data_IF_078468984493
#
_entry.id   IF_078468984493
#
_cell.length_a   1.000
_cell.length_b   1.000
_cell.length_c   1.000
_cell.angle_alpha   90.00
_cell.angle_beta   90.00
_cell.angle_gamma   90.00
#
_symmetry.space_group_name_H-M   'P 1'
#
loop_
_entity.id
_entity.type
_entity.pdbx_description
1 polymer ?
#
# COMPACT_ATOMS: atom_id res chain seq x y z
N UNK A 1 0.26 37.34 -10.33
CA UNK A 1 0.45 36.17 -11.11
C UNK A 1 0.35 35.30 -9.78
N UNK A 2 -0.75 34.54 -10.62
CA UNK A 2 -1.42 32.76 -9.21
C UNK A 2 -0.05 31.95 -9.47
N UNK A 3 0.34 31.60 -8.47
CA UNK A 3 1.66 30.25 -8.60
C UNK A 3 0.25 29.10 -8.47
N UNK A 4 0.12 28.68 -10.20
CA UNK A 4 -0.36 26.99 -10.08
C UNK A 4 0.13 26.21 -9.65
N UNK A 5 -0.13 25.47 -8.26
CA UNK A 5 -0.02 23.91 -7.93
C UNK A 5 0.01 22.54 -8.22
N UNK A 6 0.87 22.31 -9.14
CA UNK A 6 0.03 21.20 -9.77
C UNK A 6 0.01 20.10 -9.07
N UNK A 7 -1.29 19.50 -9.22
CA UNK A 7 -2.06 18.44 -8.10
C UNK A 7 -1.01 17.21 -8.14
N UNK A 8 0.07 17.04 -9.25
CA UNK A 8 0.79 15.68 -9.24
C UNK A 8 2.38 16.20 -9.53
N UNK A 9 3.05 15.55 -8.70
CA UNK A 9 4.74 15.58 -8.77
C UNK A 9 5.21 14.07 -9.94
N UNK A 10 3.97 13.32 -10.64
CA UNK A 10 4.36 12.54 -11.59
C UNK A 10 4.77 11.28 -10.81
N UNK A 11 4.99 10.56 -9.82
CA UNK A 11 5.04 10.02 -8.85
C UNK A 11 3.41 8.99 -7.96
N UNK A 12 3.31 8.12 -8.70
CA UNK A 12 2.11 7.29 -8.23
C UNK A 12 1.45 7.29 -7.06
N UNK A 13 1.85 7.83 -5.70
CA UNK A 13 1.12 7.26 -4.50
C UNK A 13 1.03 8.88 -4.55
N UNK A 14 0.99 9.98 -4.70
CA UNK A 14 0.90 11.52 -4.91
C UNK A 14 0.54 12.00 -5.39
N UNK A 15 -0.64 11.36 -6.84
CA UNK A 15 -1.08 11.92 -8.07
C UNK A 15 -2.62 12.72 -7.58
N UNK A 16 -3.19 12.28 -6.59
CA UNK A 16 -4.65 12.90 -6.21
C UNK A 16 -5.39 11.64 -4.84
N UNK A 17 -6.28 12.71 -4.21
CA UNK A 17 -6.66 12.04 -3.03
C UNK A 17 -7.62 10.84 -3.30
N UNK A 18 -8.13 11.32 -4.66
CA UNK A 18 -8.81 9.69 -5.15
C UNK A 18 -8.56 8.35 -4.69
N UNK A 19 -6.96 8.50 -5.76
CA UNK A 19 -6.58 7.57 -5.53
C UNK A 19 -6.11 6.84 -3.71
N UNK A 20 -5.42 7.75 -2.81
CA UNK A 20 -5.96 7.69 -1.71
C UNK A 20 -6.95 6.77 -1.63
N UNK A 21 -8.22 7.44 -1.25
CA UNK A 21 -9.13 6.79 -1.11
C UNK A 21 -9.38 5.08 -1.46
N UNK A 22 -9.40 5.34 -3.00
CA UNK A 22 -9.29 3.95 -3.53
C UNK A 22 -8.49 2.36 -3.02
N UNK A 23 -7.29 3.11 -2.69
CA UNK A 23 -6.36 2.43 -1.86
C UNK A 23 -7.01 2.11 -0.32
N UNK A 24 -6.68 3.03 0.54
CA UNK A 24 -8.07 2.66 1.90
C UNK A 24 -8.88 1.86 1.51
N UNK A 25 -10.17 2.47 0.82
CA UNK A 25 -10.74 1.31 0.58
C UNK A 25 -10.72 -0.19 0.23
N UNK A 26 -9.83 -0.42 -0.66
CA UNK A 26 -9.53 -1.99 -0.79
C UNK A 26 -8.58 -2.18 0.32
N UNK A 27 -7.70 -1.70 0.94
CA UNK A 27 -7.04 -2.24 2.16
C UNK A 27 -7.88 -2.76 3.32
N UNK A 28 -8.75 -1.76 3.32
CA UNK A 28 -9.84 -1.69 4.83
C UNK A 28 -10.82 -2.92 4.47
N UNK A 29 -11.23 -3.48 3.12
CA UNK A 29 -11.71 -4.58 2.70
C UNK A 29 -11.62 -5.78 2.84
N UNK A 30 -9.88 -5.75 2.45
CA UNK A 30 -8.93 -7.15 2.76
C UNK A 30 -8.93 -6.87 4.08
N UNK A 31 -8.77 -6.38 4.83
CA UNK A 31 -8.68 -6.44 6.36
C UNK A 31 -9.59 -6.91 6.94
N UNK A 32 -10.85 -6.21 6.93
CA UNK A 32 -12.30 -7.04 7.16
C UNK A 32 -12.32 -8.43 6.62
N UNK A 33 -12.06 -8.62 5.46
CA UNK A 33 -12.58 -9.78 5.02
C UNK A 33 -11.06 -11.16 5.54
N UNK A 34 -10.46 -10.49 6.40
CA UNK A 34 -9.44 -11.42 7.23
C UNK A 34 -9.55 -11.16 8.45
N UNK A 35 -10.31 -10.10 8.87
CA UNK A 35 -10.64 -10.09 10.58
C UNK A 35 -10.22 -10.96 11.72
N UNK A 36 -10.62 -12.33 11.08
CA UNK A 36 -10.84 -13.73 11.63
C UNK A 36 -9.16 -14.44 12.15
N UNK A 37 -8.94 -14.25 10.64
CA UNK A 37 -7.81 -15.36 10.45
C UNK A 37 -6.12 -14.28 10.80
N UNK A 38 -5.63 -14.55 12.03
CA UNK A 38 -4.60 -13.68 12.87
C UNK A 38 -3.14 -13.98 11.95
N UNK A 39 -3.03 -15.14 11.33
CA UNK A 39 -2.04 -15.09 9.84
C UNK A 39 -2.06 -14.81 8.91
N UNK A 40 -2.84 -13.49 8.59
CA UNK A 40 -3.43 -13.01 7.67
C UNK A 40 -2.50 -11.38 7.96
N UNK A 41 -1.73 -10.90 7.14
CA UNK A 41 -1.33 -9.56 7.30
C UNK A 41 -1.86 -8.72 6.39
N UNK A 42 -2.64 -7.83 6.52
CA UNK A 42 -2.82 -6.95 5.48
C UNK A 42 -2.09 -5.48 5.15
N UNK A 43 -1.59 -5.21 4.44
CA UNK A 43 -0.59 -3.86 4.48
C UNK A 43 -1.18 -2.94 3.37
N UNK A 44 -1.23 -1.74 2.68
CA UNK A 44 -1.32 -0.61 1.97
C UNK A 44 -0.11 0.12 1.78
N UNK A 45 0.39 0.82 0.52
CA UNK A 45 1.67 1.50 0.63
C UNK A 45 2.79 1.05 1.24
N UNK A 46 2.97 -0.34 1.71
CA UNK A 46 4.01 -0.86 2.25
C UNK A 46 5.22 -1.00 1.54
N UNK A 47 6.82 -0.75 1.66
CA UNK A 47 7.94 -1.06 0.55
C UNK A 47 8.37 -2.43 0.76
N UNK A 48 8.14 -3.26 0.22
CA UNK A 48 8.57 -4.94 0.46
C UNK A 48 9.80 -4.97 0.26
N UNK A 49 10.35 -5.68 0.27
CA UNK A 49 11.42 -6.19 0.22
C UNK A 49 11.35 -8.01 0.35
N UNK A 50 11.04 -8.54 -0.63
CA UNK A 50 10.80 -10.41 -1.09
C UNK A 50 12.10 -11.09 -0.86
N UNK A 51 13.11 -10.62 -0.86
CA UNK A 51 14.51 -11.21 -0.88
C UNK A 51 15.69 -10.78 0.55
N UNK A 52 15.74 -11.74 0.84
CA UNK A 52 16.51 -11.51 2.51
C UNK A 52 17.97 -10.74 1.78
N UNK A 53 18.79 -10.19 2.31
CA UNK A 53 19.92 -9.26 1.90
C UNK A 53 20.10 -9.04 0.46
N UNK A 54 19.00 -8.56 -0.44
CA UNK A 54 18.96 -8.24 -2.03
C UNK A 54 17.87 -6.90 -2.07
N UNK A 55 18.77 -5.80 -1.72
CA UNK A 55 17.70 -4.51 -1.21
C UNK A 55 17.42 -4.19 -2.63
N UNK A 56 18.00 -4.53 -3.63
CA UNK A 56 17.36 -3.88 -5.14
C UNK A 56 16.39 -4.45 -5.72
N UNK A 57 16.00 -5.91 -5.00
CA UNK A 57 14.49 -6.73 -5.49
C UNK A 57 13.69 -5.97 -4.20
N UNK A 58 12.93 -5.04 -4.64
CA UNK A 58 11.32 -4.20 -3.69
C UNK A 58 10.42 -3.65 -4.56
N UNK A 59 9.38 -4.19 -3.89
CA UNK A 59 8.20 -3.00 -4.32
C UNK A 59 7.24 -2.89 -3.23
N UNK A 60 6.80 -1.52 -3.65
CA UNK A 60 5.81 -0.44 -3.13
C UNK A 60 4.30 -1.26 -3.76
N UNK A 61 3.38 -1.93 -3.44
CA UNK A 61 2.22 -2.25 -3.67
C UNK A 61 1.51 -1.60 -3.33
N UNK A 62 0.28 -0.92 -4.05
CA UNK A 62 -0.89 0.00 -3.43
C UNK A 62 -1.90 -1.00 -1.73
N UNK A 63 -1.72 -2.63 -2.47
CA UNK A 63 -2.62 -3.22 -1.34
C UNK A 63 -1.64 -4.44 -1.38
N UNK A 64 -1.51 -5.06 -0.33
CA UNK A 64 -0.76 -6.48 0.20
C UNK A 64 -1.29 -6.95 0.80
N UNK A 65 -1.54 -8.38 0.54
CA UNK A 65 -2.19 -9.68 1.50
C UNK A 65 -1.09 -10.70 1.77
N UNK A 66 -0.68 -11.10 2.93
CA UNK A 66 0.26 -11.81 3.06
C UNK A 66 0.01 -13.06 4.32
N UNK A 67 -0.44 -14.17 3.48
CA UNK A 67 -0.48 -15.31 4.62
C UNK A 67 0.57 -16.49 5.06
N UNK A 68 0.53 -16.29 6.35
CA UNK A 68 1.13 -16.76 7.20
C UNK A 68 1.92 -15.74 7.79
N UNK A 69 2.03 -15.29 7.64
CA UNK A 69 2.46 -13.53 8.82
C UNK A 69 1.66 -13.46 9.60
N UNK A 70 1.52 -13.32 11.08
CA UNK A 70 0.86 -12.56 12.09
C UNK A 70 1.13 -10.91 11.48
N UNK A 71 -0.36 -10.93 12.39
CA UNK A 71 -0.57 -9.52 12.35
C UNK A 71 0.05 -8.48 13.07
N UNK A 72 1.11 -7.12 12.30
CA UNK A 72 2.11 -6.48 12.90
C UNK A 72 3.30 -6.12 12.14
#
# INVERSE_FOLDING_TARGET
MAVEYPDSDGQPMAENTLQFEWITLIKENLDWLFAADPQVFVAGDLLWYPVEGNPKIRQAPDALVVFGRPKG
#
